data_IF_734474802869
#
_entry.id   IF_734474802869
#
_cell.length_a   1.000
_cell.length_b   1.000
_cell.length_c   1.000
_cell.angle_alpha   90.00
_cell.angle_beta   90.00
_cell.angle_gamma   90.00
#
_symmetry.space_group_name_H-M   'P 1'
#
loop_
_entity.id
_entity.type
_entity.pdbx_description
1 polymer ?
#
# COMPACT_ATOMS: atom_id res chain seq x y z
N UNK A 1 1.74 16.07 6.00
CA UNK A 1 0.72 16.17 5.10
C UNK A 1 1.16 15.19 4.22
N UNK A 2 1.29 14.02 3.67
CA UNK A 2 1.68 13.12 2.87
C UNK A 2 1.30 14.02 1.52
N UNK A 3 2.48 14.40 0.05
CA UNK A 3 2.01 14.75 -1.32
C UNK A 3 1.44 13.62 -1.72
N UNK A 4 0.09 14.35 -2.57
CA UNK A 4 -0.57 12.94 -3.08
C UNK A 4 0.21 12.62 -4.61
N UNK A 5 1.03 13.31 -4.81
CA UNK A 5 2.38 13.10 -6.02
C UNK A 5 3.18 12.22 -5.58
N UNK A 6 3.35 11.79 -4.00
CA UNK A 6 4.23 10.87 -3.61
C UNK A 6 4.69 9.82 -4.44
N UNK A 7 5.37 8.60 -4.84
CA UNK A 7 5.28 7.51 -5.58
C UNK A 7 5.42 6.34 -4.50
N UNK A 8 4.54 5.80 -5.20
CA UNK A 8 3.55 4.62 -4.53
C UNK A 8 4.02 3.13 -5.34
N UNK A 9 4.70 2.41 -4.47
CA UNK A 9 5.34 0.83 -5.29
C UNK A 9 3.72 0.43 -5.04
N UNK A 10 3.48 -0.21 -6.11
CA UNK A 10 2.45 -1.99 -6.32
C UNK A 10 2.39 -2.53 -7.45
N UNK A 11 1.50 -3.27 -7.46
CA UNK A 11 1.76 -4.54 -8.46
C UNK A 11 0.29 -4.46 -9.44
N UNK A 12 0.53 -4.59 -10.64
CA UNK A 12 -0.52 -4.86 -11.98
C UNK A 12 -1.74 -5.34 -11.48
N UNK A 13 -1.49 -6.45 -10.60
CA UNK A 13 -2.79 -6.97 -9.72
C UNK A 13 -4.00 -6.31 -9.01
N UNK A 14 -3.44 -5.37 -8.46
CA UNK A 14 -4.03 -4.33 -8.07
C UNK A 14 -4.59 -3.43 -9.28
N UNK A 15 -3.71 -2.49 -9.76
CA UNK A 15 -3.88 -1.55 -10.88
C UNK A 15 -5.02 -2.31 -12.43
N UNK A 16 -4.94 -3.32 -12.87
CA UNK A 16 -5.59 -4.30 -13.84
C UNK A 16 -6.64 -5.02 -13.18
N UNK A 17 -6.25 -5.39 -12.18
CA UNK A 17 -7.27 -6.99 -12.08
C UNK A 17 -8.00 -6.68 -10.45
N UNK A 18 -7.94 -5.69 -10.28
CA UNK A 18 -8.74 -5.13 -8.90
C UNK A 18 -8.56 -6.21 -7.48
N UNK A 19 -7.18 -6.13 -7.98
CA UNK A 19 -6.88 -7.35 -6.60
C UNK A 19 -6.89 -6.33 -5.23
N UNK A 20 -7.81 -6.60 -4.30
CA UNK A 20 -7.51 -5.95 -2.89
C UNK A 20 -6.66 -5.88 -1.77
N UNK A 21 -6.07 -4.30 -1.61
CA UNK A 21 -4.84 -4.15 -1.46
C UNK A 21 -4.48 -4.53 0.30
N UNK A 22 -4.37 -5.50 0.52
CA UNK A 22 -4.07 -6.52 2.13
C UNK A 22 -3.10 -6.05 2.75
N UNK A 23 -1.69 -5.47 2.26
CA UNK A 23 -0.47 -5.36 2.95
C UNK A 23 -0.04 -3.98 2.14
N UNK A 24 0.56 -2.98 3.33
CA UNK A 24 0.80 -1.57 3.29
C UNK A 24 2.00 -1.25 4.04
N UNK A 25 2.97 -1.17 3.25
CA UNK A 25 4.68 -0.74 4.08
C UNK A 25 4.50 1.11 3.64
N UNK A 26 5.38 1.56 4.76
CA UNK A 26 5.99 2.97 5.14
C UNK A 26 7.23 2.40 5.70
N UNK A 27 8.07 2.49 4.41
CA UNK A 27 9.75 2.04 4.70
C UNK A 27 10.49 3.12 6.15
N UNK A 28 11.56 3.27 6.40
CA UNK A 28 12.10 4.05 6.86
C UNK A 28 12.35 5.47 6.32
N UNK A 29 12.80 5.26 4.91
CA UNK A 29 12.82 6.79 4.09
C UNK A 29 11.73 7.61 4.11
N UNK A 30 10.30 6.10 3.94
CA UNK A 30 9.36 6.91 4.21
C UNK A 30 8.53 6.87 2.64
N UNK A 31 8.97 5.50 2.16
CA UNK A 31 8.84 5.22 0.32
C UNK A 31 7.31 4.22 1.21
N UNK A 32 6.30 4.51 -0.09
CA UNK A 32 4.82 3.53 0.14
C UNK A 32 5.06 2.04 -0.78
N UNK A 33 4.70 1.50 -0.26
CA UNK A 33 4.53 -0.05 -1.25
C UNK A 33 3.23 -0.81 -0.89
N UNK A 34 2.26 -1.16 -1.86
CA UNK A 34 0.93 -1.16 -1.48
C UNK A 34 0.49 -2.35 -2.26
N UNK A 35 -0.17 -3.64 -1.71
CA UNK A 35 0.06 -4.96 -2.21
C UNK A 35 -0.62 -5.82 -2.09
N UNK A 36 -1.68 -6.42 -2.81
CA UNK A 36 -2.88 -6.85 -2.70
C UNK A 36 -2.41 -8.29 -2.36
N UNK A 37 -3.20 -9.56 -2.31
CA UNK A 37 -2.96 -11.17 -1.58
C UNK A 37 -2.51 -11.58 -2.89
N UNK A 38 -2.08 -11.68 -3.70
CA UNK A 38 -0.98 -12.67 -4.68
C UNK A 38 0.02 -12.75 -3.70
N UNK A 39 0.65 -14.13 -3.88
CA UNK A 39 1.99 -14.90 -3.75
C UNK A 39 2.71 -14.64 -4.99
N UNK A 40 4.22 -15.22 -4.92
CA UNK A 40 5.07 -15.44 -6.04
C UNK A 40 4.76 -13.79 -7.17
N UNK A 41 4.89 -12.43 -6.25
CA UNK A 41 4.71 -11.41 -6.73
C UNK A 41 6.27 -11.64 -7.72
N UNK A 42 6.57 -11.12 -8.81
CA UNK A 42 7.97 -11.02 -9.47
C UNK A 42 8.31 -8.83 -9.54
N UNK A 43 9.45 -8.17 -10.15
CA UNK A 43 9.59 -7.09 -10.20
C UNK A 43 9.32 -6.66 -11.77
N UNK A 44 9.00 -7.81 -12.61
CA UNK A 44 8.36 -7.38 -13.46
C UNK A 44 6.54 -6.94 -13.59
N UNK A 45 5.99 -7.54 -12.32
CA UNK A 45 4.80 -7.31 -12.16
C UNK A 45 4.40 -5.73 -11.06
N UNK A 46 5.95 -5.12 -10.75
CA UNK A 46 5.90 -4.20 -10.22
C UNK A 46 5.85 -2.84 -10.97
N UNK A 47 4.67 -1.87 -10.32
CA UNK A 47 4.14 -0.58 -10.75
C UNK A 47 4.33 0.26 -10.04
N UNK A 48 4.57 1.17 -10.60
CA UNK A 48 4.94 2.94 -10.19
C UNK A 48 3.88 3.61 -10.06
N UNK A 49 3.20 4.26 -9.12
CA UNK A 49 2.04 5.50 -9.60
C UNK A 49 1.97 6.34 -8.45
N UNK A 50 1.07 7.53 -8.87
CA UNK A 50 0.80 8.44 -7.39
C UNK A 50 0.00 7.74 -6.56
N UNK A 51 1.00 8.86 -5.03
CA UNK A 51 -0.57 8.45 -4.14
C UNK A 51 -2.11 8.61 -4.03
N UNK A 52 -2.24 9.59 -4.98
CA UNK A 52 -3.59 10.09 -5.48
C UNK A 52 -4.39 9.31 -6.20
N UNK A 53 -3.70 8.46 -6.64
CA UNK A 53 -3.98 7.14 -8.00
C UNK A 53 -4.41 5.89 -6.95
N UNK A 54 -3.39 5.51 -6.27
CA UNK A 54 -4.19 4.29 -5.07
C UNK A 54 -5.00 4.67 -4.16
N UNK A 55 -5.47 6.23 -3.78
CA UNK A 55 -6.25 6.25 -3.34
C UNK A 55 -7.15 6.70 -3.58
N UNK A 56 -7.73 6.47 -4.71
CA UNK A 56 -8.68 6.67 -5.68
C UNK A 56 -9.10 5.10 -6.18
N UNK A 57 -8.64 3.90 -6.14
CA UNK A 57 -8.32 2.21 -5.94
C UNK A 57 -8.79 2.24 -4.85
N UNK A 58 -8.63 2.31 -3.61
CA UNK A 58 -8.67 1.90 -2.24
C UNK A 58 -9.01 3.47 -1.68
N UNK A 59 -10.20 3.55 -1.17
CA UNK A 59 -10.04 5.20 -0.26
C UNK A 59 -9.86 4.67 1.59
N UNK A 60 -9.91 3.17 1.78
CA UNK A 60 -9.70 3.21 2.82
C UNK A 60 -8.43 3.64 3.55
N UNK A 61 -7.19 3.46 2.75
CA UNK A 61 -5.86 4.04 2.87
C UNK A 61 -6.01 5.26 2.83
N UNK A 62 -6.46 6.38 3.34
CA UNK A 62 -6.57 7.43 3.94
C UNK A 62 -6.33 7.34 5.39
N UNK A 63 -6.95 6.46 5.96
CA UNK A 63 -6.47 6.22 7.32
C UNK A 63 -5.39 5.96 7.88
N UNK A 64 -4.44 5.63 6.57
CA UNK A 64 -2.96 5.41 6.96
C UNK A 64 -1.57 5.73 6.29
N UNK A 65 -2.21 7.43 6.08
CA UNK A 65 -1.68 8.72 5.66
C UNK A 65 -0.65 9.32 6.81
N UNK A 66 -0.86 8.86 8.10
CA UNK A 66 -0.43 9.54 9.56
C UNK A 66 0.31 8.50 10.25
N UNK A 67 0.49 7.10 9.53
CA UNK A 67 1.60 6.40 9.99
C UNK A 67 2.74 6.31 10.14
N UNK A 68 3.47 6.15 10.92
CA UNK A 68 4.82 6.26 11.04
C UNK A 68 5.42 5.63 9.97
N UNK A 69 7.04 6.28 9.93
CA UNK A 69 8.07 5.27 8.84
C UNK A 69 8.46 4.13 9.51
N UNK A 70 8.99 2.86 9.29
CA UNK A 70 9.32 1.51 9.83
C UNK A 70 7.57 1.01 10.29
N UNK A 71 6.35 1.10 9.54
CA UNK A 71 5.44 0.80 9.50
C UNK A 71 4.79 -0.13 8.41
N UNK A 72 4.09 -1.81 9.18
CA UNK A 72 3.51 -2.09 7.88
C UNK A 72 1.98 -1.94 8.37
N UNK A 73 0.76 -2.40 7.85
CA UNK A 73 -0.93 -2.29 8.13
C UNK A 73 -1.31 -3.17 7.43
N UNK A 74 -1.78 -4.31 7.54
CA UNK A 74 -2.41 -5.14 6.72
C UNK A 74 -3.78 -5.24 7.37
N UNK A 75 -4.53 -6.44 6.44
CA UNK A 75 -6.30 -6.53 6.71
C UNK A 75 -6.87 -7.87 5.87
N UNK A 76 -7.41 -8.46 6.20
CA UNK A 76 -7.95 -9.74 5.20
C UNK A 76 -8.32 -9.50 4.32
N UNK A 77 -9.51 -8.63 4.87
CA UNK A 77 -10.68 -8.45 3.40
C UNK A 77 -10.60 -6.55 3.45
N UNK A 78 -11.50 -6.42 2.59
CA UNK A 78 -11.47 -4.63 2.27
C UNK A 78 -12.80 -3.65 3.42
N UNK A 79 -13.53 -4.91 3.90
CA UNK A 79 -14.30 -4.21 5.22
C UNK A 79 -13.61 -4.41 6.02
N UNK A 80 -12.49 -4.85 6.36
CA UNK A 80 -11.45 -4.83 7.55
C UNK A 80 -10.68 -3.94 7.97
N UNK A 81 -11.17 -3.56 8.99
CA UNK A 81 -10.17 -2.39 9.67
C UNK A 81 -8.48 -2.50 9.49
N UNK A 82 -7.79 -1.50 9.26
CA UNK A 82 -6.62 -2.09 9.37
C UNK A 82 -5.44 -2.11 10.59
N UNK A 83 -4.99 -2.98 10.76
CA UNK A 83 -4.12 -2.83 11.89
C UNK A 83 -2.73 -2.89 11.55
N UNK A 84 -2.19 -2.03 12.07
CA UNK A 84 -0.98 -1.00 11.80
C UNK A 84 0.16 -1.51 12.87
N UNK A 85 1.19 -2.00 12.45
CA UNK A 85 2.30 -2.78 13.37
C UNK A 85 3.58 -2.12 13.23
N UNK A 86 4.64 -2.02 13.93
CA UNK A 86 5.91 -1.50 13.43
C UNK A 86 6.69 -2.81 13.30
N UNK A 87 7.37 -2.41 12.22
CA UNK A 87 8.66 -3.84 12.39
C UNK A 87 9.98 -3.04 12.80
N UNK A 88 10.34 -3.84 13.39
CA UNK A 88 11.96 -3.47 13.59
C UNK A 88 12.52 -4.40 12.23
N UNK A 89 13.33 -3.84 11.80
CA UNK A 89 14.71 -4.33 10.97
C UNK A 89 15.24 -5.26 11.37
#
# INVERSE_FOLDING_TARGET
MENLNDAVITTRFVLENNSTIVSVFRDEDGDWQFFGKEENISEEDAKVISLEEILRIDSTLKELLDINNGSHAHRENKEDNWVVERYEE
#
